data_IF_253445093510
#
_entry.id   IF_253445093510
#
_cell.length_a   1.000
_cell.length_b   1.000
_cell.length_c   1.000
_cell.angle_alpha   90.00
_cell.angle_beta   90.00
_cell.angle_gamma   90.00
#
_symmetry.space_group_name_H-M   'P 1'
#
loop_
_entity.id
_entity.type
_entity.pdbx_description
1 polymer ?
#
# COMPACT_ATOMS: atom_id res chain seq x y z
N UNK A 1 -8.51 4.77 -11.99
CA UNK A 1 -9.75 5.86 -11.56
C UNK A 1 -9.01 7.24 -11.36
N UNK A 2 -9.68 8.01 -11.96
CA UNK A 2 -9.64 9.44 -11.67
C UNK A 2 -10.07 9.57 -10.24
N UNK A 3 -9.08 10.55 -9.36
CA UNK A 3 -8.97 10.48 -7.89
C UNK A 3 -9.80 12.51 -8.17
N UNK A 4 -10.59 12.91 -7.21
CA UNK A 4 -10.40 14.40 -6.83
C UNK A 4 -9.62 14.57 -6.66
N UNK A 5 -8.77 15.78 -7.41
CA UNK A 5 -7.45 17.00 -7.14
C UNK A 5 -7.96 17.59 -5.68
N UNK A 6 -9.15 17.83 -5.06
CA UNK A 6 -8.72 18.49 -3.83
C UNK A 6 -8.80 17.23 -2.35
N UNK A 7 -9.23 15.95 -2.98
CA UNK A 7 -9.20 14.57 -1.75
C UNK A 7 -7.36 14.31 -1.67
N UNK A 8 -7.03 14.70 -2.98
CA UNK A 8 -5.75 14.18 -2.83
C UNK A 8 -4.53 14.70 -2.11
N UNK A 9 -5.09 16.38 -2.90
CA UNK A 9 -4.19 17.60 -1.81
C UNK A 9 -4.56 18.08 -0.64
N UNK A 10 -5.87 17.15 -0.10
CA UNK A 10 -6.08 17.57 1.67
C UNK A 10 -5.14 16.48 2.29
N UNK A 11 -5.18 14.88 1.97
CA UNK A 11 -4.28 14.09 2.35
C UNK A 11 -2.89 14.53 2.12
N UNK A 12 -2.26 14.63 1.01
CA UNK A 12 -0.91 15.42 0.88
C UNK A 12 -0.35 16.30 1.79
N UNK A 13 -1.51 17.29 1.99
CA UNK A 13 -1.35 18.49 2.79
C UNK A 13 -0.92 18.06 4.57
N UNK A 14 -1.73 17.55 4.80
CA UNK A 14 -2.05 16.47 6.24
C UNK A 14 -1.11 15.50 6.14
N UNK A 15 -0.10 15.05 5.23
CA UNK A 15 1.10 14.19 5.49
C UNK A 15 2.38 14.99 5.09
N UNK A 16 2.44 16.25 4.69
CA UNK A 16 3.21 17.14 4.17
C UNK A 16 4.15 17.16 2.46
N UNK A 17 3.31 16.65 1.98
CA UNK A 17 3.86 16.02 0.50
C UNK A 17 2.93 17.24 -0.04
N UNK A 18 4.11 17.65 -1.58
CA UNK A 18 3.83 18.17 -2.81
C UNK A 18 3.68 17.17 -3.60
N UNK A 19 2.41 17.71 -4.09
CA UNK A 19 1.71 16.51 -5.21
C UNK A 19 2.16 17.32 -6.72
N UNK A 20 2.81 15.99 -7.32
CA UNK A 20 3.33 16.48 -8.50
C UNK A 20 2.46 16.29 -9.75
N UNK A 21 1.42 17.02 -10.45
CA UNK A 21 0.66 16.59 -11.51
C UNK A 21 1.00 15.65 -12.17
N UNK A 22 2.50 15.53 -12.79
CA UNK A 22 2.78 14.89 -13.96
C UNK A 22 2.63 13.19 -13.67
N UNK A 23 2.60 12.81 -12.10
CA UNK A 23 2.54 11.48 -11.43
C UNK A 23 1.39 10.70 -10.88
N UNK A 24 1.09 9.58 -10.43
CA UNK A 24 -0.11 9.28 -9.85
C UNK A 24 0.35 8.84 -8.48
N UNK A 25 -1.35 8.64 -7.98
CA UNK A 25 -1.01 7.88 -6.68
C UNK A 25 -1.50 6.45 -6.99
N UNK A 26 -0.74 5.58 -5.87
CA UNK A 26 -1.20 4.20 -5.24
C UNK A 26 -1.61 4.66 -3.72
N UNK A 27 -2.88 3.40 -3.89
CA UNK A 27 -3.24 3.04 -3.00
C UNK A 27 -3.22 1.48 -2.69
N UNK A 28 -3.15 1.13 -1.78
CA UNK A 28 -3.78 -0.78 -1.76
C UNK A 28 -3.91 -1.28 -0.50
N UNK A 29 -3.84 -2.40 -0.04
CA UNK A 29 -4.10 -3.08 1.06
C UNK A 29 -3.02 -4.28 0.80
N UNK A 30 -2.80 -4.87 2.12
CA UNK A 30 -2.48 -6.16 2.52
C UNK A 30 -3.27 -7.52 2.88
N UNK A 31 -3.45 -8.18 2.43
CA UNK A 31 -4.68 -9.41 2.44
C UNK A 31 -4.11 -10.57 2.74
N UNK A 32 -4.65 -11.41 3.87
CA UNK A 32 -4.17 -12.77 3.54
C UNK A 32 -5.61 -13.50 3.45
N UNK A 33 -5.89 -14.49 2.30
CA UNK A 33 -7.07 -15.39 1.45
C UNK A 33 -6.70 -16.59 2.04
N UNK A 34 -7.59 -17.62 2.79
CA UNK A 34 -7.63 -18.58 2.98
C UNK A 34 -8.98 -19.35 3.28
N UNK A 35 -8.93 -20.57 4.20
CA UNK A 35 -10.40 -21.19 4.01
C UNK A 35 -11.36 -20.94 5.38
N UNK A 36 -10.61 -19.74 5.86
CA UNK A 36 -11.61 -18.77 6.93
C UNK A 36 -11.63 -17.94 6.48
N UNK A 37 -11.90 -17.44 5.11
CA UNK A 37 -11.71 -15.98 4.75
C UNK A 37 -10.43 -15.29 4.35
N UNK A 38 -10.88 -13.98 4.27
CA UNK A 38 -9.92 -12.66 3.86
C UNK A 38 -9.71 -11.75 4.99
N UNK A 39 -8.19 -11.41 5.16
CA UNK A 39 -8.01 -11.16 6.83
C UNK A 39 -6.77 -9.70 6.24
N UNK A 40 -6.94 -8.73 7.07
CA UNK A 40 -5.29 -7.87 6.68
C UNK A 40 -4.20 -8.44 7.75
N UNK A 41 -3.44 -8.14 7.29
CA UNK A 41 -1.73 -8.93 7.28
C UNK A 41 -1.03 -7.46 7.85
N UNK A 42 -0.93 -7.26 9.08
CA UNK A 42 0.00 -6.23 9.52
C UNK A 42 1.49 -6.54 9.68
N UNK A 43 2.43 -5.27 9.61
CA UNK A 43 3.68 -5.61 9.79
C UNK A 43 4.00 -5.64 8.75
N UNK A 44 3.77 -5.48 7.56
CA UNK A 44 4.01 -5.84 6.07
C UNK A 44 5.10 -4.71 6.00
N UNK A 45 5.93 -4.86 5.06
CA UNK A 45 6.82 -3.84 4.84
C UNK A 45 6.60 -3.46 2.83
N UNK A 46 6.32 -2.38 2.36
CA UNK A 46 5.68 -2.13 0.85
C UNK A 46 7.44 -1.45 0.47
N UNK A 47 7.99 -2.14 -0.92
CA UNK A 47 8.46 -2.26 -1.68
C UNK A 47 7.77 -2.06 -3.23
N UNK A 48 8.89 -1.70 -3.98
CA UNK A 48 8.04 -1.45 -5.76
C UNK A 48 9.57 -0.63 -6.30
N UNK A 49 9.57 -1.24 -7.58
CA UNK A 49 10.38 -0.82 -8.44
C UNK A 49 10.47 0.25 -9.20
N UNK A 50 9.36 1.67 -9.16
CA UNK A 50 9.03 2.69 -9.74
C UNK A 50 9.76 3.70 -9.42
N UNK A 51 10.69 3.65 -8.07
CA UNK A 51 11.61 4.66 -7.65
C UNK A 51 10.98 5.68 -6.29
N UNK A 52 9.64 5.37 -6.24
CA UNK A 52 9.12 6.00 -4.94
C UNK A 52 8.81 5.19 -4.11
N UNK A 53 10.03 5.73 -2.91
CA UNK A 53 10.18 4.88 -1.66
C UNK A 53 9.65 5.01 -0.65
N UNK A 54 8.76 6.54 -0.83
CA UNK A 54 8.10 7.35 0.65
C UNK A 54 6.66 6.38 0.65
N UNK A 55 6.18 5.39 1.61
CA UNK A 55 4.95 4.92 1.39
C UNK A 55 4.48 4.84 2.86
N UNK A 56 3.49 5.36 2.75
CA UNK A 56 2.93 5.85 4.04
C UNK A 56 1.62 4.31 4.23
N UNK A 57 1.48 4.10 5.51
CA UNK A 57 0.66 3.16 5.97
C UNK A 57 -0.49 3.94 6.92
N UNK A 58 -1.61 3.31 6.71
CA UNK A 58 -2.67 3.53 8.01
C UNK A 58 -2.46 3.25 9.40
N UNK A 59 -3.60 4.19 10.33
CA UNK A 59 -3.42 3.62 11.12
C UNK A 59 -4.80 2.58 11.61
N UNK A 60 -5.09 2.64 12.70
CA UNK A 60 -6.33 1.83 12.53
C UNK A 60 -7.63 2.07 12.10
N UNK A 61 -7.97 3.32 11.93
CA UNK A 61 -9.02 3.82 11.47
C UNK A 61 -8.75 4.11 9.76
N UNK A 62 -7.91 3.87 9.22
CA UNK A 62 -7.39 3.72 7.64
C UNK A 62 -6.87 4.70 7.32
N UNK A 63 -6.98 6.10 7.73
CA UNK A 63 -6.18 7.02 7.74
C UNK A 63 -4.71 6.79 7.35
N UNK A 64 -4.32 7.43 6.46
CA UNK A 64 -2.90 7.37 6.14
C UNK A 64 -2.01 8.31 7.07
N UNK A 65 -0.93 7.83 7.67
CA UNK A 65 0.05 8.54 8.70
C UNK A 65 1.74 8.58 8.78
N UNK A 66 2.41 9.15 8.80
CA UNK A 66 3.85 9.25 8.30
C UNK A 66 4.39 8.42 10.03
N UNK A 67 4.01 8.24 10.82
CA UNK A 67 4.40 7.47 11.86
C UNK A 67 4.96 6.36 11.95
N UNK A 68 4.29 5.50 10.93
CA UNK A 68 4.18 3.65 10.22
C UNK A 68 4.99 3.36 9.69
N UNK A 69 6.25 2.36 10.38
CA UNK A 69 6.84 1.61 9.16
C UNK A 69 6.37 0.64 8.19
N UNK A 70 5.12 -0.25 8.62
CA UNK A 70 4.93 -1.19 8.23
C UNK A 70 3.02 -0.92 8.15
N UNK A 71 2.55 -1.98 7.93
CA UNK A 71 0.97 -1.88 7.83
C UNK A 71 0.31 -2.28 9.01
N UNK A 72 -0.60 -1.64 9.38
CA UNK A 72 -1.40 -1.68 10.60
C UNK A 72 -2.27 -3.23 10.83
N UNK A 73 -2.05 -3.89 11.53
CA UNK A 73 -3.14 -5.31 11.07
C UNK A 73 -4.57 -5.07 11.57
N UNK A 74 -5.24 -3.97 11.77
CA UNK A 74 -6.62 -3.43 11.72
C UNK A 74 -6.83 -3.02 10.88
N UNK A 75 -5.81 -2.45 9.69
CA UNK A 75 -6.26 -1.76 8.63
C UNK A 75 -4.95 -1.33 7.94
N UNK A 76 -4.34 -3.14 7.14
CA UNK A 76 -3.29 -2.96 6.01
C UNK A 76 -3.09 -2.34 4.92
N UNK A 77 -3.99 -1.44 4.87
CA UNK A 77 -3.55 -0.31 4.09
C UNK A 77 -2.30 0.51 3.88
N UNK A 78 -1.91 1.17 2.38
CA UNK A 78 -0.97 1.99 2.18
C UNK A 78 -1.27 2.68 1.06
N UNK A 79 -0.33 3.92 1.42
CA UNK A 79 -0.49 4.93 0.03
C UNK A 79 0.74 5.60 -0.27
N UNK A 80 1.08 5.63 -1.70
CA UNK A 80 1.83 6.54 -2.25
C UNK A 80 1.34 7.37 -2.88
N UNK A 81 2.39 8.51 -2.61
CA UNK A 81 2.07 9.61 -3.82
C UNK A 81 3.32 9.76 -4.85
N UNK A 82 2.70 10.48 -5.89
CA UNK A 82 4.11 11.06 -7.07
C UNK A 82 4.81 9.93 -7.19
N UNK A 83 4.32 8.66 -7.64
CA UNK A 83 4.55 7.52 -8.71
C UNK A 83 4.51 7.96 -9.74
N UNK A 84 5.64 7.71 -10.61
CA UNK A 84 6.13 8.54 -11.77
C UNK A 84 5.18 7.69 -12.96
N UNK A 85 4.51 8.14 -13.97
CA UNK A 85 3.56 7.76 -14.64
C UNK A 85 4.48 7.14 -15.29
N UNK A 86 3.50 5.59 -16.13
CA UNK A 86 4.56 4.98 -16.73
C UNK A 86 4.15 3.38 -16.15
N UNK A 87 5.22 2.25 -16.09
CA UNK A 87 5.19 0.78 -15.57
C UNK A 87 5.37 0.05 -16.70
N UNK A 88 4.87 -1.20 -16.21
CA UNK A 88 3.87 -1.77 -15.25
C UNK A 88 4.94 -1.87 -14.02
N UNK A 89 4.70 -1.57 -12.50
CA UNK A 89 5.69 -1.62 -11.59
C UNK A 89 5.50 -3.20 -10.91
N UNK A 90 6.40 -3.50 -10.00
CA UNK A 90 6.06 -4.31 -9.04
C UNK A 90 6.42 -3.95 -8.12
N UNK A 91 4.97 -4.61 -7.26
CA UNK A 91 5.13 -4.07 -5.68
C UNK A 91 5.37 -5.50 -4.78
N UNK A 92 6.50 -5.61 -3.89
CA UNK A 92 6.34 -6.72 -3.31
C UNK A 92 6.13 -6.45 -1.75
N UNK A 93 5.38 -6.96 -0.55
CA UNK A 93 4.83 -6.92 0.46
C UNK A 93 6.13 -7.96 1.09
N UNK A 94 6.41 -7.40 2.14
CA UNK A 94 7.57 -8.23 3.23
C UNK A 94 6.96 -8.25 4.74
N UNK A 95 6.76 -9.65 5.17
CA UNK A 95 5.73 -9.63 6.47
C UNK A 95 6.88 -10.51 7.34
N UNK A 96 7.33 -10.41 7.98
CA UNK A 96 8.71 -11.00 8.58
C UNK A 96 9.68 -12.16 7.61
N UNK A 97 9.84 -11.59 6.81
CA UNK A 97 10.29 -12.43 5.92
C UNK A 97 9.72 -13.32 4.76
N UNK A 98 7.96 -13.25 4.86
CA UNK A 98 7.62 -13.78 4.30
C UNK A 98 6.97 -12.75 2.92
N UNK A 99 6.88 -13.10 2.04
CA UNK A 99 7.30 -12.23 0.82
C UNK A 99 5.81 -12.52 -0.42
N UNK A 100 5.26 -11.34 -0.91
CA UNK A 100 4.12 -11.23 -1.88
C UNK A 100 3.91 -10.22 -2.82
N UNK A 101 3.95 -10.89 -3.90
CA UNK A 101 4.42 -9.60 -5.12
C UNK A 101 3.13 -9.46 -6.37
N UNK A 102 3.06 -8.06 -6.64
CA UNK A 102 1.65 -7.86 -7.79
C UNK A 102 2.11 -6.91 -8.26
N UNK A 103 1.71 -7.00 -9.47
CA UNK A 103 1.93 -5.79 -10.38
C UNK A 103 0.93 -4.70 -10.80
N UNK A 104 1.42 -3.76 -10.99
CA UNK A 104 0.59 -2.86 -10.89
C UNK A 104 0.58 -2.72 -12.58
N UNK A 105 -0.95 -2.60 -13.23
CA UNK A 105 -0.92 -2.57 -14.66
C UNK A 105 -0.33 -1.12 -14.92
N UNK A 106 -0.73 -0.21 -14.88
CA UNK A 106 0.11 1.47 -15.13
C UNK A 106 -0.02 2.16 -14.48
N UNK A 107 0.67 2.97 -14.40
CA UNK A 107 0.41 4.05 -13.14
C UNK A 107 0.05 5.35 -14.10
N UNK A 108 -1.10 5.98 -14.03
CA UNK A 108 -1.05 7.41 -15.27
C UNK A 108 -1.45 9.15 -13.82
N UNK A 109 -0.90 9.99 -14.85
CA UNK A 109 -0.80 11.07 -14.16
C UNK A 109 -2.16 11.17 -13.63
N UNK A 110 -1.91 11.83 -12.31
CA UNK A 110 -3.98 12.61 -11.87
C UNK A 110 -4.79 10.94 -11.71
N UNK A 111 -4.25 9.96 -11.82
CA UNK A 111 -4.94 8.99 -11.32
C UNK A 111 -4.77 8.24 -10.42
N UNK A 112 -5.87 7.20 -9.35
CA UNK A 112 -4.96 6.31 -8.77
C UNK A 112 -4.91 4.82 -8.92
N UNK A 113 -4.21 4.25 -8.69
CA UNK A 113 -4.04 2.41 -9.40
C UNK A 113 -4.48 2.25 -7.62
N UNK A 114 -5.52 0.91 -7.86
CA UNK A 114 -5.28 0.33 -6.46
C UNK A 114 -4.09 -1.36 -6.57
N UNK A 115 -3.68 -1.39 -5.63
CA UNK A 115 -2.18 -2.92 -5.95
C UNK A 115 -2.61 -3.02 -4.67
N UNK A 116 -3.62 -4.46 -4.89
CA UNK A 116 -3.46 -5.78 -3.60
C UNK A 116 -2.55 -6.60 -3.54
N UNK A 117 -1.72 -6.57 -2.45
CA UNK A 117 -0.74 -7.46 -2.03
C UNK A 117 -1.35 -8.57 -1.22
N UNK A 118 -1.89 -10.22 -1.96
CA UNK A 118 -2.02 -10.94 -1.26
C UNK A 118 -1.75 -12.33 -0.91
N UNK A 119 -1.66 -12.48 0.48
CA UNK A 119 -1.17 -13.84 0.73
C UNK A 119 -2.08 -15.16 0.77
N UNK A 120 -1.59 -16.15 0.36
CA UNK A 120 -2.49 -16.98 -0.03
C UNK A 120 -1.80 -18.48 0.95
N UNK A 121 -2.97 -19.43 1.40
CA UNK A 121 -2.21 -20.49 1.76
C UNK A 121 -1.70 -21.24 0.88
N UNK A 122 -1.51 -21.31 -0.21
CA UNK A 122 0.17 -21.77 -0.85
C UNK A 122 1.61 -20.92 -0.28
N UNK A 123 1.39 -19.53 -0.33
CA UNK A 123 2.25 -19.00 -0.28
C UNK A 123 3.00 -18.74 1.71
N UNK A 124 1.24 -18.45 2.22
CA UNK A 124 1.82 -18.65 3.92
C UNK A 124 0.30 -19.62 4.52
N UNK A 125 0.92 -20.50 4.66
CA UNK A 125 -0.29 -21.21 5.35
C UNK A 125 -0.98 -20.85 6.32
N UNK A 126 -0.65 -20.38 7.31
CA UNK A 126 -1.45 -19.59 8.28
C UNK A 126 -1.55 -18.17 8.67
N UNK A 127 -2.46 -17.28 8.60
CA UNK A 127 -2.56 -15.77 8.80
C UNK A 127 -1.66 -15.40 9.68
N UNK A 128 -0.53 -14.89 9.88
CA UNK A 128 0.25 -14.27 10.28
C UNK A 128 -0.95 -12.78 11.39
N UNK A 129 -1.21 -12.98 12.69
CA UNK A 129 -1.14 -11.77 13.48
C UNK A 129 0.32 -11.45 13.78
N UNK A 130 0.95 -10.59 13.34
CA UNK A 130 2.12 -9.83 14.42
C UNK A 130 1.77 -9.37 14.89
N UNK A 131 2.13 -9.11 16.30
CA UNK A 131 1.82 -7.96 17.40
C UNK A 131 2.67 -7.10 17.29
N UNK A 132 2.34 -5.82 17.35
CA UNK A 132 3.03 -4.92 18.19
C UNK A 132 4.49 -4.27 16.72
N UNK A 133 3.77 -4.50 15.75
CA UNK A 133 4.87 -3.43 15.01
C UNK A 133 4.06 -2.43 14.90
N UNK A 134 5.10 -1.15 14.42
CA UNK A 134 4.61 0.43 14.17
C UNK A 134 5.09 0.26 12.67
#
# INVERSE_FOLDING_TARGET
ILIKESSRDTLATALSVTVDPADGLVIGVVLWSGGSGVEFVGCTEITNDSGQSDVFYSDDTGYPVDSRTSTNPDNSSYLLFNVPAGGPYMFTGDTDGETTEADAPMVFAEAMTFVYLIYDEATWATNPTPGGCS
#
